data_IF_492733037718
#
_entry.id   IF_492733037718
#
_cell.length_a   1.000
_cell.length_b   1.000
_cell.length_c   1.000
_cell.angle_alpha   90.00
_cell.angle_beta   90.00
_cell.angle_gamma   90.00
#
_symmetry.space_group_name_H-M   'P 1'
#
loop_
_entity.id
_entity.type
_entity.pdbx_description
1 polymer ?
#
# COMPACT_ATOMS: atom_id res chain seq x y z
N UNK A 1 3.30 12.33 11.34
CA UNK A 1 3.24 11.13 10.10
C UNK A 1 4.45 10.76 10.47
N UNK A 2 4.81 9.57 10.20
CA UNK A 2 5.73 8.65 10.66
C UNK A 2 7.17 9.12 9.49
N UNK A 3 8.54 9.39 10.22
CA UNK A 3 9.65 10.01 9.73
C UNK A 3 10.00 8.68 8.52
N UNK A 4 10.07 7.58 9.47
CA UNK A 4 10.61 6.29 9.22
C UNK A 4 10.04 5.25 7.86
N UNK A 5 10.81 4.71 7.28
CA UNK A 5 9.43 3.26 6.06
C UNK A 5 8.90 2.62 7.18
N UNK A 6 7.54 2.90 6.46
CA UNK A 6 6.55 1.51 7.34
C UNK A 6 6.45 -0.23 6.51
N UNK A 7 6.95 -1.12 7.21
CA UNK A 7 6.32 -2.28 6.97
C UNK A 7 4.65 -2.56 7.21
N UNK A 8 3.88 -2.87 6.14
CA UNK A 8 2.35 -3.53 6.16
C UNK A 8 2.10 -4.00 5.06
N UNK A 9 0.90 -4.69 4.95
CA UNK A 9 0.72 -5.14 3.54
C UNK A 9 -0.49 -3.96 2.88
N UNK A 10 -0.23 -4.41 1.41
CA UNK A 10 -1.11 -3.55 0.92
C UNK A 10 -2.51 -4.03 -0.37
N UNK A 11 -3.38 -3.79 -0.17
CA UNK A 11 -4.56 -3.95 -0.83
C UNK A 11 -4.85 -2.97 -1.94
N UNK A 12 -4.98 -3.53 -3.09
CA UNK A 12 -4.85 -2.70 -4.16
C UNK A 12 -6.00 -3.00 -5.08
N UNK A 13 -7.23 -4.27 -4.60
CA UNK A 13 -8.50 -4.84 -5.08
C UNK A 13 -9.10 -4.58 -3.98
N UNK A 14 -10.71 -4.66 -3.80
CA UNK A 14 -11.70 -4.68 -2.99
C UNK A 14 -11.51 -6.56 -3.54
N UNK A 15 -11.78 -7.30 -4.72
CA UNK A 15 -11.86 -7.89 -5.09
C UNK A 15 -10.78 -8.98 -4.79
N UNK A 16 -10.74 -10.09 -3.71
CA UNK A 16 -9.81 -11.09 -3.21
C UNK A 16 -8.05 -11.05 -2.87
N UNK A 17 -8.35 -11.11 -1.21
CA UNK A 17 -7.29 -11.96 -0.34
C UNK A 17 -5.73 -11.60 -0.74
N UNK A 18 -5.00 -10.85 -2.14
CA UNK A 18 -3.83 -10.85 -2.26
C UNK A 18 -3.57 -9.10 -1.02
N UNK A 19 -2.82 -9.34 0.17
CA UNK A 19 -2.56 -8.73 0.76
C UNK A 19 -0.57 -8.57 0.61
N UNK A 20 -0.15 -8.52 -0.46
CA UNK A 20 1.36 -8.48 -0.01
C UNK A 20 2.34 -7.72 0.34
N UNK A 21 3.20 -8.30 1.49
CA UNK A 21 4.29 -7.45 2.50
C UNK A 21 4.81 -6.43 1.46
N UNK A 22 4.92 -5.17 2.27
CA UNK A 22 5.00 -3.86 1.63
C UNK A 22 6.00 -3.09 2.40
N UNK A 23 6.79 -2.11 2.39
CA UNK A 23 7.42 -0.83 2.74
C UNK A 23 6.98 0.60 1.98
N UNK A 24 6.12 1.37 2.76
CA UNK A 24 5.37 2.56 2.70
C UNK A 24 6.59 3.49 3.13
N UNK A 25 7.10 4.54 1.74
CA UNK A 25 7.94 5.47 2.10
C UNK A 25 7.37 6.77 2.10
N UNK A 26 7.49 7.84 2.50
CA UNK A 26 6.68 9.28 2.64
C UNK A 26 8.16 9.89 1.77
N UNK A 27 6.95 10.22 0.43
CA UNK A 27 7.42 11.25 -0.37
C UNK A 27 6.72 12.69 -0.82
N UNK A 28 7.10 13.51 0.32
CA UNK A 28 6.05 14.61 0.59
C UNK A 28 4.57 14.03 0.79
N UNK A 29 3.52 14.98 -0.15
CA UNK A 29 2.48 14.08 0.12
C UNK A 29 1.84 13.11 0.02
N UNK A 30 3.03 12.52 -1.14
CA UNK A 30 3.02 10.23 -2.09
C UNK A 30 3.24 10.19 -0.89
N UNK A 31 2.75 8.56 -1.01
CA UNK A 31 3.01 7.85 -0.84
C UNK A 31 4.09 6.40 -1.93
N UNK A 32 5.36 6.32 -2.07
CA UNK A 32 5.71 4.98 -2.47
C UNK A 32 5.58 3.95 -1.83
N UNK A 33 5.38 2.91 -2.31
CA UNK A 33 4.58 1.41 -1.79
C UNK A 33 5.35 0.53 -2.54
N UNK A 34 6.92 -0.35 -2.22
CA UNK A 34 7.75 -1.22 -2.64
C UNK A 34 7.53 -2.48 -1.91
N UNK A 35 6.37 -3.39 -2.79
CA UNK A 35 5.89 -4.37 -2.31
C UNK A 35 7.06 -5.74 -2.06
N UNK A 36 7.66 -6.57 -2.04
CA UNK A 36 8.17 -7.67 -1.93
C UNK A 36 8.22 -8.21 -2.77
N UNK A 37 6.70 -8.66 -3.23
CA UNK A 37 6.08 -9.86 -4.40
C UNK A 37 5.74 -9.01 -5.43
N UNK A 38 5.10 -9.79 -6.47
CA UNK A 38 4.23 -8.81 -7.31
C UNK A 38 3.04 -8.47 -7.10
N UNK A 39 2.52 -7.31 -7.47
CA UNK A 39 1.23 -7.03 -7.12
C UNK A 39 0.59 -7.30 -8.59
N UNK A 40 -0.73 -8.19 -8.51
CA UNK A 40 -1.57 -8.29 -9.83
C UNK A 40 -2.04 -7.43 -10.26
N UNK A 41 -1.66 -6.61 -11.59
CA UNK A 41 -2.45 -5.57 -12.16
C UNK A 41 -3.13 -4.56 -11.36
N UNK A 42 -2.40 -3.45 -10.88
CA UNK A 42 -2.56 -2.21 -10.19
C UNK A 42 -2.27 -1.41 -11.64
N UNK A 43 -3.65 -0.82 -11.42
CA UNK A 43 -3.93 0.43 -12.36
C UNK A 43 -4.35 1.85 -11.95
N UNK A 44 -3.45 2.48 -12.61
CA UNK A 44 -4.05 4.34 -12.17
C UNK A 44 -5.44 4.00 -12.22
N UNK A 45 -5.75 5.33 -10.98
CA UNK A 45 -7.24 5.31 -10.14
C UNK A 45 -7.88 4.51 -9.25
N UNK A 46 -6.79 3.12 -9.43
CA UNK A 46 -7.65 1.76 -8.42
C UNK A 46 -7.04 2.62 -6.66
N UNK A 47 -7.79 2.49 -5.45
CA UNK A 47 -7.15 2.36 -4.21
C UNK A 47 -5.87 1.88 -4.15
N UNK A 48 -5.28 1.68 -3.51
CA UNK A 48 -4.09 0.92 -2.29
C UNK A 48 -4.14 1.56 -1.15
N UNK A 49 -4.51 0.59 -0.12
CA UNK A 49 -4.77 0.75 1.66
C UNK A 49 -3.75 -0.13 1.83
N UNK A 50 -3.12 0.47 3.15
CA UNK A 50 -2.32 -0.19 3.21
C UNK A 50 -2.68 -0.26 5.28
N UNK A 51 -2.32 -2.00 5.47
CA UNK A 51 -2.50 -2.71 6.95
C UNK A 51 -1.12 -2.68 7.49
N UNK A 52 -1.70 -2.87 8.54
CA UNK A 52 -0.37 -3.61 10.15
C UNK A 52 -1.79 -4.60 10.80
N UNK A 53 -1.23 -6.14 10.14
CA UNK A 53 -3.02 -6.88 10.66
C UNK A 53 -3.99 -6.30 10.11
N UNK A 54 -4.88 -6.02 11.36
CA UNK A 54 -6.15 -5.71 10.91
C UNK A 54 -6.41 -4.05 11.24
N UNK A 55 -5.23 -3.53 11.54
CA UNK A 55 -5.23 -1.83 11.07
C UNK A 55 -4.96 -1.38 10.25
N UNK A 56 -6.42 -0.23 9.93
CA UNK A 56 -5.72 0.30 8.50
C UNK A 56 -4.75 2.09 8.80
N UNK A 57 -3.63 1.78 8.47
CA UNK A 57 -2.91 2.38 8.31
C UNK A 57 -2.95 3.85 7.64
N UNK A 58 -3.37 3.70 6.57
CA UNK A 58 -3.78 4.82 5.67
C UNK A 58 -4.14 4.02 4.16
N UNK A 59 -4.66 5.23 3.23
CA UNK A 59 -4.43 4.62 1.87
C UNK A 59 -4.79 6.14 0.69
N UNK A 60 -4.93 5.55 -0.30
CA UNK A 60 -4.63 6.80 -2.01
C UNK A 60 -4.94 6.32 -2.55
N UNK A 61 -4.67 6.88 -3.73
CA UNK A 61 -5.27 6.24 -5.18
C UNK A 61 -3.85 6.24 -5.86
N UNK A 62 -3.74 4.74 -6.66
CA UNK A 62 -2.83 4.79 -7.91
C UNK A 62 -2.64 6.04 -8.59
N UNK A 63 -1.42 6.48 -8.73
CA UNK A 63 -1.33 8.00 -9.90
C UNK A 63 -0.17 7.60 -11.02
#
# INVERSE_FOLDING_TARGET
KPVEPVRATVRVRHTKWENPPCTAFIDGDNVRIICDEPVRAPAKGQSAVLYDGDRVLGGGFIF
#
